data_IF_370971802917
#
_entry.id   IF_370971802917
#
_cell.length_a   1.000
_cell.length_b   1.000
_cell.length_c   1.000
_cell.angle_alpha   90.00
_cell.angle_beta   90.00
_cell.angle_gamma   90.00
#
_symmetry.space_group_name_H-M   'P 1'
#
loop_
_entity.id
_entity.type
_entity.pdbx_description
1 polymer ?
#
# COMPACT_ATOMS: atom_id res chain seq x y z
N UNK A 1 -13.33 22.52 -1.39
CA UNK A 1 -12.70 22.19 -2.54
C UNK A 1 -11.39 21.82 -2.03
N UNK A 2 -10.94 21.23 -0.47
CA UNK A 2 -10.14 20.50 -0.07
C UNK A 2 -10.90 19.04 -0.03
N UNK A 3 -11.99 18.83 -0.41
CA UNK A 3 -12.70 17.39 0.18
C UNK A 3 -12.70 16.98 -0.90
N UNK A 4 -12.70 17.30 -2.37
CA UNK A 4 -12.49 16.63 -3.76
C UNK A 4 -11.95 15.81 -4.39
N UNK A 5 -10.55 15.97 -3.66
CA UNK A 5 -9.63 14.99 -3.58
C UNK A 5 -9.39 14.00 -2.97
N UNK A 6 -10.60 13.76 -1.95
CA UNK A 6 -10.77 12.48 -1.59
C UNK A 6 -12.26 11.65 -2.23
N UNK A 7 -12.73 12.62 -2.88
CA UNK A 7 -13.71 12.03 -3.88
C UNK A 7 -13.49 11.24 -5.36
N UNK A 8 -13.17 9.59 -4.99
CA UNK A 8 -13.14 8.80 -5.82
C UNK A 8 -13.75 8.84 -7.89
N UNK A 9 -15.31 9.64 -7.24
CA UNK A 9 -15.84 9.76 -8.87
C UNK A 9 -15.34 10.83 -9.40
N UNK A 10 -15.06 11.75 -8.49
CA UNK A 10 -14.46 13.24 -9.29
C UNK A 10 -13.42 12.85 -9.80
N UNK A 11 -12.09 12.14 -8.66
CA UNK A 11 -11.37 11.19 -9.84
C UNK A 11 -11.00 11.09 -11.03
N UNK A 12 -12.05 10.10 -10.99
CA UNK A 12 -11.92 9.60 -11.95
C UNK A 12 -12.66 9.67 -13.01
N UNK A 13 -13.59 10.65 -12.65
CA UNK A 13 -14.90 11.46 -13.76
C UNK A 13 -13.42 12.51 -14.72
N UNK A 14 -12.32 13.03 -13.55
CA UNK A 14 -11.61 14.03 -14.13
C UNK A 14 -10.29 13.36 -15.19
N UNK A 15 -10.00 11.96 -14.81
CA UNK A 15 -9.13 11.73 -15.37
C UNK A 15 -9.27 11.59 -16.48
N UNK A 16 -10.50 10.41 -16.27
CA UNK A 16 -11.44 9.69 -17.45
C UNK A 16 -11.48 10.72 -18.69
N UNK A 17 -11.79 11.57 -18.30
CA UNK A 17 -12.64 12.87 -19.68
C UNK A 17 -10.85 13.21 -20.56
N UNK A 18 -9.86 13.01 -20.09
CA UNK A 18 -8.84 13.49 -20.54
C UNK A 18 -7.98 12.20 -20.88
N UNK A 19 -8.39 10.70 -20.66
CA UNK A 19 -7.83 9.28 -20.85
C UNK A 19 -8.51 8.29 -21.68
N UNK A 20 -8.44 8.26 -23.12
CA UNK A 20 -10.31 7.35 -23.36
C UNK A 20 -9.29 6.45 -24.18
N UNK A 21 -7.98 6.23 -23.73
CA UNK A 21 -6.98 4.78 -24.81
C UNK A 21 -7.46 3.63 -23.95
N UNK A 22 -8.63 3.03 -23.58
CA UNK A 22 -8.51 1.65 -23.12
C UNK A 22 -7.16 0.85 -22.66
N UNK A 23 -6.26 0.54 -23.69
CA UNK A 23 -4.64 -0.09 -23.44
C UNK A 23 -4.19 0.80 -21.92
N UNK A 24 -4.02 1.89 -22.38
CA UNK A 24 -3.21 2.98 -21.61
C UNK A 24 -3.86 2.34 -20.25
N UNK A 25 -5.19 2.88 -20.01
CA UNK A 25 -6.28 2.38 -18.89
C UNK A 25 -5.85 0.83 -17.86
N UNK A 26 -5.79 -0.19 -19.16
CA UNK A 26 -5.25 -1.32 -18.68
C UNK A 26 -3.93 -1.78 -18.18
N UNK A 27 -3.15 -1.02 -18.71
CA UNK A 27 -1.49 -0.84 -18.16
C UNK A 27 -1.54 -0.50 -16.75
N UNK A 28 -2.07 0.83 -16.84
CA UNK A 28 -2.05 1.72 -15.36
C UNK A 28 -2.99 0.89 -14.00
N UNK A 29 -3.80 0.43 -14.43
CA UNK A 29 -4.23 -0.62 -13.56
C UNK A 29 -3.44 -2.05 -13.08
N UNK A 30 -3.34 -2.43 -13.72
CA UNK A 30 -2.85 -4.14 -13.84
C UNK A 30 -1.31 -3.46 -13.52
N UNK A 31 -0.49 -2.50 -13.63
CA UNK A 31 0.98 -2.02 -13.40
C UNK A 31 1.18 -1.60 -12.24
N UNK A 32 0.18 -0.70 -11.89
CA UNK A 32 0.20 0.04 -10.86
C UNK A 32 0.62 -0.92 -9.14
N UNK A 33 0.12 -2.01 -9.06
CA UNK A 33 0.41 -2.99 -8.24
C UNK A 33 1.42 -3.91 -7.88
N UNK A 34 2.89 -4.59 -8.71
CA UNK A 34 3.59 -4.73 -9.19
C UNK A 34 4.55 -3.55 -9.06
N UNK A 35 3.87 -2.18 -9.64
CA UNK A 35 5.32 -1.05 -9.03
C UNK A 35 5.29 -0.25 -7.62
N UNK A 36 3.66 -0.44 -7.32
CA UNK A 36 3.92 -0.35 -5.62
C UNK A 36 4.60 -1.59 -4.83
N UNK A 37 4.00 -2.77 -5.10
CA UNK A 37 4.99 -3.66 -4.78
C UNK A 37 6.33 -3.67 -4.52
N UNK A 38 7.32 -3.45 -5.38
CA UNK A 38 8.50 -3.25 -5.76
C UNK A 38 8.71 -2.06 -4.68
N UNK A 39 8.14 -0.73 -4.85
CA UNK A 39 8.72 -0.05 -3.63
C UNK A 39 8.72 0.12 -2.34
N UNK A 40 7.35 -1.07 -2.26
CA UNK A 40 7.18 -1.72 -0.79
C UNK A 40 8.53 -2.29 -0.60
N UNK A 41 9.08 -3.25 -1.27
CA UNK A 41 10.33 -3.94 -1.19
C UNK A 41 11.31 -3.12 -0.93
N UNK A 42 11.69 -2.05 -1.74
CA UNK A 42 12.77 -1.15 -1.82
C UNK A 42 12.82 -0.87 -0.01
N UNK A 43 11.85 0.06 0.14
CA UNK A 43 11.73 0.46 1.41
C UNK A 43 11.62 -0.80 2.26
N UNK A 44 11.28 -1.89 2.08
CA UNK A 44 11.22 -2.55 3.52
C UNK A 44 13.10 -3.00 3.99
N UNK A 45 14.02 -2.75 3.65
CA UNK A 45 15.16 -2.62 3.28
C UNK A 45 16.02 -1.32 4.27
N UNK A 46 14.75 -0.35 4.20
CA UNK A 46 15.07 0.71 5.14
C UNK A 46 15.55 0.00 6.87
N UNK A 47 16.41 0.54 7.68
CA UNK A 47 16.35 0.57 8.75
C UNK A 47 15.38 0.90 10.00
N UNK A 48 15.02 -0.10 11.08
CA UNK A 48 13.69 -0.23 11.44
C UNK A 48 13.58 1.38 12.34
N UNK A 49 12.57 2.15 12.53
CA UNK A 49 12.50 3.31 12.84
C UNK A 49 12.18 3.45 14.37
N UNK A 50 11.51 1.76 15.00
CA UNK A 50 11.46 1.75 16.64
C UNK A 50 10.89 0.23 16.52
N UNK A 51 9.82 0.00 17.89
CA UNK A 51 9.25 -0.99 18.06
C UNK A 51 7.93 -0.66 17.90
N UNK A 52 6.96 -1.50 17.72
CA UNK A 52 6.11 -1.63 17.07
C UNK A 52 5.09 -1.09 18.27
N UNK A 53 3.85 -0.05 18.38
CA UNK A 53 3.53 0.38 19.72
C UNK A 53 2.51 -0.42 19.76
N UNK A 54 2.44 -2.05 19.78
CA UNK A 54 1.79 -3.12 19.88
C UNK A 54 2.41 -3.95 20.98
N UNK A 55 1.86 -4.91 21.88
CA UNK A 55 2.41 -5.86 22.74
C UNK A 55 2.72 -7.09 21.99
N UNK A 56 3.76 -7.75 22.54
CA UNK A 56 3.99 -9.07 21.63
C UNK A 56 2.53 -10.03 21.58
N UNK A 57 2.59 -10.65 20.77
CA UNK A 57 1.10 -11.62 20.08
C UNK A 57 0.09 -10.82 20.22
N UNK A 58 0.34 -9.89 19.66
CA UNK A 58 -1.44 -9.04 19.56
C UNK A 58 -1.69 -9.61 17.75
N UNK A 59 -1.11 -9.57 17.19
CA UNK A 59 -1.41 -9.79 15.79
C UNK A 59 -0.86 -11.49 15.43
N UNK A 60 -1.46 -12.19 14.71
CA UNK A 60 -0.83 -13.73 14.07
C UNK A 60 0.85 -13.55 13.07
N UNK A 61 0.87 -12.01 12.53
CA UNK A 61 1.73 -12.21 11.87
C UNK A 61 2.65 -10.83 12.27
N UNK A 62 2.55 -10.31 13.70
CA UNK A 62 3.44 -9.44 14.56
C UNK A 62 5.11 -9.96 14.07
N UNK A 63 5.69 -10.96 13.95
CA UNK A 63 6.94 -10.79 13.93
C UNK A 63 7.35 -9.95 12.66
N UNK A 64 6.85 -10.22 11.46
CA UNK A 64 6.96 -9.90 10.37
C UNK A 64 6.43 -8.50 9.71
N UNK A 65 6.12 -7.74 11.08
CA UNK A 65 5.21 -6.61 10.92
C UNK A 65 6.56 -5.25 11.69
N UNK A 66 7.27 -5.79 10.84
CA UNK A 66 8.81 -4.36 10.92
C UNK A 66 8.23 -3.02 10.79
N UNK A 67 8.49 -2.58 12.27
CA UNK A 67 7.89 -0.99 11.80
C UNK A 67 9.69 0.18 11.07
N UNK A 68 9.48 0.26 9.79
CA UNK A 68 10.20 0.82 8.81
C UNK A 68 9.25 1.38 7.63
N UNK A 69 10.55 2.12 6.51
CA UNK A 69 9.10 2.59 6.16
C UNK A 69 8.73 1.93 5.25
N UNK A 70 8.61 0.59 5.16
CA UNK A 70 7.74 0.35 4.13
C UNK A 70 6.09 0.17 4.66
N UNK A 71 6.68 -0.41 6.16
CA UNK A 71 5.03 -0.70 7.07
C UNK A 71 4.73 0.67 7.34
N UNK A 72 5.26 2.14 7.19
CA UNK A 72 4.46 3.18 7.29
C UNK A 72 3.48 3.80 6.09
N UNK A 73 4.51 3.40 4.98
CA UNK A 73 3.89 3.75 3.52
C UNK A 73 2.35 2.78 3.28
N UNK A 74 2.85 1.73 3.75
CA UNK A 74 1.91 0.48 3.85
C UNK A 74 0.52 1.33 4.46
N UNK A 75 0.60 1.78 5.75
CA UNK A 75 -0.23 1.95 6.43
C UNK A 75 -1.47 3.04 5.99
N UNK A 76 -0.13 4.31 5.60
CA UNK A 76 -0.81 5.57 5.27
C UNK A 76 -1.37 5.20 3.90
N UNK A 77 -0.65 4.54 2.98
CA UNK A 77 -1.95 3.90 1.75
C UNK A 77 -3.32 3.03 1.89
N UNK A 78 -3.05 2.29 3.22
CA UNK A 78 -3.91 1.79 3.20
C UNK A 78 -5.11 2.80 3.79
N UNK A 79 -5.02 3.55 4.57
CA UNK A 79 -5.92 4.59 5.31
C UNK A 79 -6.51 5.53 4.04
N UNK A 80 -5.19 6.12 2.95
CA UNK A 80 -5.81 6.88 2.12
C UNK A 80 -6.76 6.37 1.46
N UNK A 81 -6.69 5.07 0.64
CA UNK A 81 -7.38 3.81 -0.18
C UNK A 81 -9.29 3.86 0.36
N UNK A 82 -9.14 3.77 1.72
CA UNK A 82 -10.26 3.58 2.59
C UNK A 82 -11.12 5.31 2.50
N UNK A 83 -10.22 6.11 2.43
CA UNK A 83 -10.85 7.30 2.80
C UNK A 83 -11.38 7.58 1.12
N UNK A 84 -10.61 6.93 -0.11
CA UNK A 84 -10.87 7.23 -1.29
C UNK A 84 -12.39 6.47 -1.90
N UNK A 85 -12.67 5.20 -0.94
CA UNK A 85 -13.76 4.45 -1.18
C UNK A 85 -13.62 3.83 0.06
N UNK A 86 -15.15 3.20 0.34
CA UNK A 86 -15.25 2.77 1.51
C UNK A 86 -15.00 1.02 1.30
N UNK A 87 -15.36 0.55 0.36
CA UNK A 87 -15.40 -0.34 -0.11
C UNK A 87 -14.56 -0.99 -1.08
N UNK A 88 -14.15 -0.43 -2.12
CA UNK A 88 -13.05 -0.76 -2.91
C UNK A 88 -11.61 -0.10 -2.49
N UNK A 89 -11.77 1.15 -1.75
CA UNK A 89 -10.83 1.16 -0.97
C UNK A 89 -10.29 0.45 0.16
N UNK A 90 -11.29 -0.62 1.12
CA UNK A 90 -10.88 -1.22 2.42
C UNK A 90 -10.54 -2.04 1.62
N UNK A 91 -10.54 -2.73 0.37
CA UNK A 91 -9.88 -4.16 -0.60
C UNK A 91 -8.34 -3.49 -0.55
N UNK A 92 -8.19 -2.46 -1.55
CA UNK A 92 -7.00 -2.21 -1.85
C UNK A 92 -6.07 -1.52 -0.60
N UNK A 93 -6.58 -0.99 0.57
CA UNK A 93 -5.85 -0.89 1.53
C UNK A 93 -5.47 -2.62 2.41
N UNK A 94 -6.29 -3.63 2.79
CA UNK A 94 -6.08 -4.93 3.09
C UNK A 94 -4.66 -5.06 2.26
N UNK A 95 -4.91 -5.25 0.80
CA UNK A 95 -3.98 -5.31 -0.45
C UNK A 95 -2.69 -4.62 -0.51
N UNK A 96 -2.68 -3.52 0.01
CA UNK A 96 -1.43 -2.40 0.50
C UNK A 96 -0.51 -3.06 1.79
N UNK A 97 -1.36 -3.63 2.92
CA UNK A 97 -0.90 -4.02 3.80
C UNK A 97 -0.64 -5.07 3.84
N UNK A 98 -1.17 -6.00 3.09
CA UNK A 98 -0.37 -7.85 2.94
C UNK A 98 1.25 -7.93 1.99
N UNK A 99 0.96 -6.67 0.86
CA UNK A 99 2.11 -6.08 0.42
C UNK A 99 3.47 -6.09 1.33
N UNK A 100 3.08 -5.15 1.93
CA UNK A 100 3.85 -4.38 2.67
C UNK A 100 4.30 -5.66 3.84
N UNK A 101 3.54 -6.74 4.41
CA UNK A 101 3.66 -7.55 5.02
C UNK A 101 5.01 -8.67 4.08
N UNK A 102 4.44 -8.99 2.82
CA UNK A 102 5.27 -9.57 2.25
C UNK A 102 6.49 -9.29 2.04
N UNK A 103 6.97 -7.97 1.69
CA UNK A 103 7.62 -7.54 1.47
C UNK A 103 8.87 -7.18 2.30
N UNK A 104 8.37 -7.35 3.77
CA UNK A 104 9.20 -7.30 5.05
C UNK A 104 9.31 -9.13 5.13
N UNK A 105 8.59 -9.90 4.83
CA UNK A 105 8.91 -10.90 4.68
C UNK A 105 10.04 -11.83 3.50
N UNK A 106 9.92 -11.10 2.67
CA UNK A 106 11.38 -11.57 1.78
C UNK A 106 12.24 -10.77 2.20
N UNK A 107 12.68 -9.80 2.73
CA UNK A 107 13.72 -8.98 3.65
C UNK A 107 13.93 -9.72 4.41
N UNK A 108 13.18 -10.09 5.13
CA UNK A 108 14.10 -11.29 6.45
C UNK A 108 14.42 -12.60 5.70
N UNK A 109 13.67 -12.99 4.98
CA UNK A 109 14.22 -14.12 3.95
C UNK A 109 15.25 -14.14 3.16
N UNK A 110 15.63 -13.14 3.21
CA UNK A 110 17.32 -12.72 1.86
C UNK A 110 18.28 -12.62 3.24
N UNK A 111 17.61 -11.66 4.26
CA UNK A 111 19.25 -11.25 4.71
C UNK A 111 19.06 -12.03 5.73
N UNK A 112 18.38 -12.89 6.75
CA UNK A 112 18.93 -13.93 7.64
C UNK A 112 19.28 -14.78 7.23
N UNK A 113 20.67 -15.45 7.02
CA UNK A 113 21.17 -16.98 6.60
C UNK A 113 20.67 -18.20 7.77
#
# INVERSE_FOLDING_TARGET
MAWEVFDVEKQFAFYGAYHRNSINFLIHTIIAWPVFFSFLLLTAFTPALGLLPFPPGTFPFQEYMILNLSFVVAVVYAFVYIMLDKKAGTLAGALAFFVGLAATLLHRVWVSP
#
